data_IF_443139073744
#
_entry.id   IF_443139073744
#
_cell.length_a   1.000
_cell.length_b   1.000
_cell.length_c   1.000
_cell.angle_alpha   90.00
_cell.angle_beta   90.00
_cell.angle_gamma   90.00
#
_symmetry.space_group_name_H-M   'P 1'
#
loop_
_entity.id
_entity.type
_entity.pdbx_description
1 polymer ?
#
# COMPACT_ATOMS: atom_id res chain seq x y z
N UNK A 1 -4.12 23.75 -23.35
CA UNK A 1 -3.69 23.67 -22.22
C UNK A 1 -4.44 22.29 -21.79
N UNK A 2 -3.39 21.35 -21.89
CA UNK A 2 -3.57 19.66 -22.15
C UNK A 2 -4.54 19.02 -20.68
N UNK A 3 -5.85 18.50 -21.14
CA UNK A 3 -6.20 18.04 -20.10
C UNK A 3 -5.84 16.58 -19.24
N UNK A 4 -4.89 16.76 -18.10
CA UNK A 4 -5.02 16.25 -17.15
C UNK A 4 -4.23 14.59 -17.44
N UNK A 5 -3.11 14.63 -18.38
CA UNK A 5 -2.37 13.01 -17.92
C UNK A 5 -2.16 12.24 -16.07
N UNK A 6 -2.99 12.11 -15.87
CA UNK A 6 -2.91 11.14 -14.59
C UNK A 6 -1.53 11.24 -14.04
N UNK A 7 -1.20 11.87 -13.09
CA UNK A 7 0.52 11.86 -12.50
C UNK A 7 0.85 10.08 -12.49
N UNK A 8 1.85 9.64 -12.88
CA UNK A 8 2.18 8.50 -13.14
C UNK A 8 2.73 7.71 -11.41
N UNK A 9 2.86 6.74 -11.03
CA UNK A 9 3.33 6.07 -9.87
C UNK A 9 4.69 5.85 -10.24
N UNK A 10 5.07 5.68 -9.33
CA UNK A 10 6.77 5.49 -8.97
C UNK A 10 7.12 4.49 -8.06
N UNK A 11 8.00 3.61 -8.06
CA UNK A 11 9.11 3.17 -7.19
C UNK A 11 10.36 3.79 -7.02
N UNK A 12 10.58 3.83 -5.57
CA UNK A 12 12.16 4.17 -5.16
C UNK A 12 12.74 2.98 -4.83
N UNK A 13 13.91 2.96 -5.00
CA UNK A 13 14.85 1.42 -4.53
C UNK A 13 15.85 2.36 -3.83
N UNK A 14 15.67 1.76 -3.01
CA UNK A 14 17.20 1.51 -2.12
C UNK A 14 18.53 0.80 -3.23
N UNK A 15 19.75 1.27 -3.58
CA UNK A 15 20.91 0.45 -4.15
C UNK A 15 20.72 -1.22 -3.02
N UNK A 16 21.69 -0.56 -2.22
CA UNK A 16 22.64 -1.72 -1.30
C UNK A 16 22.20 -2.35 -0.24
N UNK A 17 22.18 -3.41 -0.45
CA UNK A 17 20.82 -4.58 0.51
C UNK A 17 19.70 -4.70 0.01
N UNK A 18 19.27 -3.73 -1.33
CA UNK A 18 17.78 -4.12 -1.95
C UNK A 18 18.02 -4.54 -3.40
N UNK A 19 18.77 -3.52 -4.37
CA UNK A 19 18.69 -4.18 -5.90
C UNK A 19 20.07 -4.78 -6.09
N UNK A 20 21.04 -4.74 -5.45
CA UNK A 20 22.30 -5.48 -5.12
C UNK A 20 22.85 -5.86 -3.63
N UNK A 21 23.57 -6.64 -3.79
CA UNK A 21 24.45 -6.55 -2.17
C UNK A 21 25.03 -6.24 -1.43
N UNK A 22 25.07 -5.61 -0.22
CA UNK A 22 25.96 -4.99 0.32
C UNK A 22 27.06 -5.07 0.61
N UNK A 23 27.96 -4.91 -0.05
CA UNK A 23 29.41 -4.88 0.00
C UNK A 23 30.31 -4.06 0.41
N UNK A 24 30.08 -2.88 1.37
CA UNK A 24 30.47 -1.46 1.70
C UNK A 24 30.48 -0.50 0.45
N UNK A 25 31.69 0.27 0.68
CA UNK A 25 31.81 1.14 -0.24
C UNK A 25 32.43 0.45 -1.59
N UNK A 26 31.47 0.46 -2.56
CA UNK A 26 31.92 -0.06 -3.92
C UNK A 26 33.21 1.17 -4.43
N UNK A 27 34.05 0.68 -5.63
CA UNK A 27 34.65 1.38 -6.25
C UNK A 27 35.08 0.97 -7.83
N UNK A 28 34.34 -0.25 -7.87
CA UNK A 28 34.47 -1.12 -8.98
C UNK A 28 33.06 -1.14 -9.38
N UNK A 29 32.41 -1.28 -10.92
CA UNK A 29 31.46 -1.77 -11.52
C UNK A 29 31.32 -3.47 -11.33
N UNK A 30 32.23 -4.33 -11.33
CA UNK A 30 32.15 -5.49 -10.96
C UNK A 30 32.05 -6.11 -9.21
N UNK A 31 31.99 -5.11 -8.70
CA UNK A 31 31.35 -5.77 -6.83
C UNK A 31 29.94 -5.62 -7.09
N UNK A 32 29.36 -4.66 -7.70
CA UNK A 32 27.70 -4.43 -7.67
C UNK A 32 27.23 -5.99 -8.54
N UNK A 33 26.94 -6.97 -7.27
CA UNK A 33 26.37 -8.45 -7.60
C UNK A 33 24.83 -8.05 -7.53
N UNK A 34 23.90 -7.66 -8.35
CA UNK A 34 21.86 -7.81 -8.09
C UNK A 34 21.70 -9.44 -7.02
N UNK A 35 20.72 -8.62 -5.70
CA UNK A 35 20.40 -10.05 -5.12
C UNK A 35 19.24 -10.79 -6.28
N UNK A 36 18.95 -12.11 -5.84
CA UNK A 36 18.73 -13.18 -6.35
C UNK A 36 16.93 -12.73 -6.52
N UNK A 37 16.65 -12.71 -7.69
CA UNK A 37 15.32 -12.23 -8.23
C UNK A 37 14.66 -10.72 -8.49
N UNK A 38 15.82 -9.63 -8.29
CA UNK A 38 15.52 -8.16 -8.76
C UNK A 38 15.09 -8.36 -10.24
N UNK A 39 15.63 -8.77 -10.84
CA UNK A 39 15.41 -8.61 -12.35
C UNK A 39 14.17 -8.72 -12.57
N UNK A 40 13.85 -10.36 -12.00
CA UNK A 40 12.39 -10.59 -11.93
C UNK A 40 11.13 -9.71 -11.33
N UNK A 41 11.54 -9.26 -10.61
CA UNK A 41 10.87 -8.41 -9.50
C UNK A 41 10.45 -7.07 -10.06
N UNK A 42 11.85 -6.36 -10.62
CA UNK A 42 11.27 -5.25 -11.09
C UNK A 42 10.28 -5.40 -12.66
N UNK A 43 10.46 -6.44 -13.61
CA UNK A 43 9.84 -6.58 -14.14
C UNK A 43 8.28 -6.95 -14.32
N UNK A 44 8.01 -7.41 -13.11
CA UNK A 44 6.38 -7.40 -12.79
C UNK A 44 5.94 -5.94 -12.34
N UNK A 45 6.53 -4.83 -12.36
CA UNK A 45 6.34 -3.78 -11.74
C UNK A 45 6.35 -2.64 -12.98
N UNK A 46 7.13 -2.78 -13.97
CA UNK A 46 7.72 -1.58 -14.91
C UNK A 46 6.79 -1.32 -16.00
N UNK A 47 5.64 -2.15 -16.07
CA UNK A 47 4.56 -1.75 -16.84
C UNK A 47 3.45 -0.43 -16.38
N UNK A 48 3.32 -0.67 -14.59
CA UNK A 48 3.18 0.60 -13.77
C UNK A 48 3.59 1.25 -13.02
N UNK A 49 4.88 1.38 -13.00
CA UNK A 49 5.52 2.26 -12.16
C UNK A 49 6.99 2.87 -12.64
N UNK A 50 6.97 4.14 -12.70
CA UNK A 50 8.71 4.93 -12.96
C UNK A 50 9.59 4.05 -12.08
N UNK A 51 10.42 3.69 -12.42
CA UNK A 51 11.62 3.29 -11.05
C UNK A 51 12.70 4.29 -11.00
N UNK A 52 13.31 4.56 -10.09
CA UNK A 52 14.14 5.36 -9.13
C UNK A 52 14.99 4.78 -8.55
N UNK A 53 16.54 5.07 -8.36
CA UNK A 53 17.47 4.63 -7.56
C UNK A 53 17.42 6.10 -6.57
N UNK A 54 17.56 5.63 -4.78
CA UNK A 54 17.99 6.83 -4.14
C UNK A 54 18.95 5.97 -3.20
N UNK A 55 20.03 6.28 -2.82
CA UNK A 55 21.24 5.65 -2.54
C UNK A 55 22.20 6.84 -1.53
N UNK A 56 22.33 6.48 -0.72
CA UNK A 56 23.74 7.13 0.56
C UNK A 56 24.89 6.38 0.27
N UNK A 57 25.90 7.41 0.02
CA UNK A 57 27.33 6.85 -0.41
C UNK A 57 27.93 8.15 0.57
N UNK A 58 28.26 7.51 1.92
CA UNK A 58 28.87 8.12 2.95
C UNK A 58 30.44 8.09 2.28
N UNK A 59 30.94 7.01 1.67
CA UNK A 59 31.99 6.96 1.59
C UNK A 59 32.80 7.56 0.40
N UNK A 60 32.04 8.88 0.23
CA UNK A 60 32.65 9.89 -0.61
C UNK A 60 33.18 11.06 0.47
N UNK A 61 32.35 11.46 1.29
CA UNK A 61 32.57 12.41 2.53
C UNK A 61 33.68 11.96 3.25
N UNK A 62 34.20 10.36 3.57
CA UNK A 62 34.91 9.84 4.04
C UNK A 62 36.42 9.73 3.24
N UNK A 63 36.19 10.08 2.05
CA UNK A 63 37.78 9.96 1.37
C UNK A 63 37.53 8.80 0.51
N UNK A 64 36.79 7.46 1.09
CA UNK A 64 37.33 5.89 0.58
C UNK A 64 37.25 5.66 -0.50
N UNK A 65 35.75 6.33 -1.36
CA UNK A 65 35.78 6.27 -2.78
C UNK A 65 35.40 7.61 -3.76
N UNK A 66 35.76 7.99 -4.62
CA UNK A 66 35.31 9.21 -5.27
C UNK A 66 34.00 9.34 -5.72
N UNK A 67 33.49 10.46 -6.00
CA UNK A 67 31.64 10.51 -6.65
C UNK A 67 32.01 10.22 -7.97
N UNK A 68 33.15 10.46 -8.70
CA UNK A 68 33.09 8.93 -10.03
C UNK A 68 32.72 7.67 -9.98
N UNK A 69 33.51 6.95 -9.07
CA UNK A 69 33.05 5.68 -8.69
C UNK A 69 32.09 5.37 -8.26
N UNK A 70 31.37 6.15 -7.21
CA UNK A 70 30.37 6.30 -7.66
C UNK A 70 28.99 5.63 -8.41
N UNK A 71 29.41 7.43 -9.66
CA UNK A 71 28.73 7.22 -10.51
C UNK A 71 28.89 6.40 -11.80
N UNK A 72 30.47 5.44 -12.04
CA UNK A 72 30.48 4.14 -12.48
C UNK A 72 29.73 2.96 -11.68
N UNK A 73 29.59 3.20 -10.90
CA UNK A 73 28.96 1.80 -10.54
C UNK A 73 27.80 1.85 -10.62
N UNK A 74 26.63 2.95 -10.12
CA UNK A 74 25.75 3.44 -11.02
C UNK A 74 24.84 3.34 -11.95
N UNK A 75 26.10 3.61 -12.94
CA UNK A 75 26.02 3.42 -14.93
C UNK A 75 25.91 1.39 -15.04
N UNK A 76 26.66 0.95 -14.14
CA UNK A 76 26.34 -0.37 -14.28
C UNK A 76 25.85 -0.95 -13.51
N UNK A 77 24.68 -0.82 -12.58
CA UNK A 77 23.69 -1.13 -12.16
C UNK A 77 22.95 -0.60 -13.26
N UNK A 78 22.35 0.54 -13.78
CA UNK A 78 21.30 0.65 -14.35
C UNK A 78 21.26 0.04 -16.19
N UNK A 79 22.81 -0.38 -16.66
CA UNK A 79 23.26 -0.68 -17.89
C UNK A 79 22.79 -2.28 -17.69
N UNK A 80 22.96 -3.34 -17.07
CA UNK A 80 22.27 -4.61 -16.13
C UNK A 80 21.14 -4.48 -16.25
N UNK A 81 20.17 -3.37 -15.68
CA UNK A 81 18.74 -3.07 -15.55
C UNK A 81 18.40 -3.39 -16.88
N UNK A 82 18.98 -2.25 -17.55
CA UNK A 82 18.67 -1.86 -19.34
C UNK A 82 18.76 -2.90 -19.79
N UNK A 83 20.05 -3.78 -20.26
CA UNK A 83 20.21 -5.36 -21.01
C UNK A 83 18.72 -6.15 -20.26
N UNK A 84 18.28 -6.01 -19.26
CA UNK A 84 17.21 -6.97 -18.76
C UNK A 84 16.02 -6.28 -19.40
N UNK A 85 15.85 -5.70 -20.10
CA UNK A 85 14.98 -4.62 -20.72
C UNK A 85 13.95 -3.59 -19.64
N UNK A 86 14.47 -3.62 -18.23
CA UNK A 86 14.59 -2.20 -17.12
C UNK A 86 15.09 -0.60 -18.10
N UNK A 87 13.99 0.17 -17.34
CA UNK A 87 14.69 1.51 -17.58
C UNK A 87 13.91 1.89 -16.26
N UNK A 88 14.76 3.03 -15.67
CA UNK A 88 15.47 3.26 -14.56
C UNK A 88 15.40 4.89 -14.96
N UNK A 89 14.59 5.50 -14.11
CA UNK A 89 14.55 7.15 -14.97
C UNK A 89 15.26 8.10 -14.47
N UNK A 90 16.06 8.14 -13.11
CA UNK A 90 16.49 8.74 -12.61
C UNK A 90 17.73 7.63 -11.10
N UNK A 91 18.85 8.14 -11.18
CA UNK A 91 19.69 7.75 -9.78
C UNK A 91 19.86 8.64 -9.22
N UNK A 92 19.12 8.86 -7.85
CA UNK A 92 19.55 9.91 -6.96
C UNK A 92 20.73 9.73 -6.07
N UNK A 93 22.25 10.31 -5.35
CA UNK A 93 22.97 10.03 -4.47
C UNK A 93 22.89 10.89 -3.84
N UNK A 94 23.11 10.98 -2.02
CA UNK A 94 23.39 11.23 -1.25
C UNK A 94 25.19 11.32 -1.39
N UNK A 95 26.10 11.94 -1.45
CA UNK A 95 27.54 11.72 -0.87
C UNK A 95 28.01 12.17 0.42
N UNK A 96 27.21 12.43 1.24
CA UNK A 96 27.23 13.25 2.73
C UNK A 96 27.22 12.37 3.85
N UNK A 97 27.60 12.73 4.81
CA UNK A 97 27.33 11.91 6.16
C UNK A 97 26.55 12.47 6.92
N UNK A 98 26.15 11.53 7.87
CA UNK A 98 24.72 12.16 8.84
C UNK A 98 25.00 13.62 9.42
N UNK A 99 26.07 13.17 9.76
CA UNK A 99 26.65 15.00 10.67
C UNK A 99 26.60 16.37 9.77
N UNK A 100 26.64 15.71 8.56
CA UNK A 100 26.93 17.14 7.53
C UNK A 100 25.31 18.13 7.62
N UNK A 101 24.42 17.27 7.85
CA UNK A 101 23.01 18.13 7.98
C UNK A 101 22.55 18.18 6.95
N UNK A 102 22.73 17.52 5.82
CA UNK A 102 22.43 18.08 4.19
C UNK A 102 20.74 17.71 4.21
N UNK A 103 19.86 18.23 3.19
CA UNK A 103 18.63 17.80 2.76
C UNK A 103 18.78 16.47 1.87
N UNK A 104 19.37 16.31 1.71
CA UNK A 104 19.79 14.95 0.31
C UNK A 104 19.50 13.49 1.62
N UNK A 105 20.27 13.41 2.52
CA UNK A 105 20.47 12.27 2.91
C UNK A 105 18.84 11.76 3.56
N UNK A 106 18.66 10.39 3.49
CA UNK A 106 17.69 9.79 3.82
C UNK A 106 18.08 9.54 5.31
N UNK A 107 16.57 10.15 6.21
CA UNK A 107 15.38 10.23 5.81
C UNK A 107 14.95 11.02 5.20
N UNK A 108 15.42 12.31 4.69
CA UNK A 108 14.85 12.73 3.84
C UNK A 108 14.02 12.76 3.08
N UNK A 109 12.99 13.59 2.63
CA UNK A 109 12.27 13.38 1.39
C UNK A 109 12.67 14.38 -0.11
N UNK A 110 13.26 14.83 0.65
CA UNK A 110 14.06 15.60 -0.72
C UNK A 110 14.40 14.94 -2.43
N UNK A 111 14.54 14.09 -2.81
CA UNK A 111 14.79 13.27 -3.83
C UNK A 111 13.35 13.01 -4.26
N UNK A 112 12.46 12.14 -3.11
CA UNK A 112 10.98 12.17 -4.31
C UNK A 112 10.14 13.09 -4.20
N UNK A 113 10.30 14.31 -3.60
CA UNK A 113 10.12 15.77 -4.31
C UNK A 113 10.61 16.42 -5.65
N UNK A 114 11.74 15.86 -5.51
CA UNK A 114 12.45 16.29 -6.99
C UNK A 114 12.31 15.11 -7.68
N UNK A 115 11.90 14.07 -7.80
CA UNK A 115 11.67 13.13 -8.77
C UNK A 115 9.91 13.31 -9.31
N UNK A 116 9.31 13.80 -8.51
CA UNK A 116 7.51 14.56 -8.62
C UNK A 116 7.98 15.75 -9.63
N UNK A 117 8.58 16.07 -9.19
CA UNK A 117 8.80 17.51 -10.15
C UNK A 117 9.30 17.49 -11.30
N UNK A 118 10.37 16.58 -11.33
CA UNK A 118 11.33 16.21 -12.84
C UNK A 118 10.26 15.31 -13.33
N UNK A 119 9.32 14.59 -13.17
CA UNK A 119 8.67 13.40 -14.06
C UNK A 119 7.09 13.47 -14.39
N UNK A 120 6.67 14.47 -13.16
CA UNK A 120 5.47 14.17 -12.90
C UNK A 120 4.87 13.00 -12.35
N UNK A 121 5.67 12.74 -11.22
CA UNK A 121 5.13 11.89 -10.50
C UNK A 121 3.86 12.06 -9.09
N UNK A 122 2.76 11.48 -8.96
CA UNK A 122 2.13 10.97 -7.75
C UNK A 122 2.48 10.43 -6.76
N UNK A 123 3.57 10.93 -5.98
CA UNK A 123 3.85 10.35 -4.54
C UNK A 123 2.62 9.23 -3.43
N UNK A 124 1.93 10.16 -3.77
CA UNK A 124 0.48 9.47 -2.58
C UNK A 124 0.35 8.20 -3.36
N UNK A 125 1.24 7.46 -4.46
CA UNK A 125 0.43 6.21 -5.42
C UNK A 125 1.73 5.46 -5.71
N UNK A 126 2.95 5.95 -5.18
CA UNK A 126 4.32 5.69 -5.20
C UNK A 126 4.62 5.07 -3.65
N UNK A 127 5.77 3.84 -4.44
CA UNK A 127 6.06 3.10 -2.81
C UNK A 127 7.91 3.69 -2.93
N UNK A 128 8.33 3.29 -1.57
CA UNK A 128 9.81 2.97 -1.49
C UNK A 128 10.23 2.30 -1.07
N UNK A 129 11.44 1.26 -1.01
CA UNK A 129 11.70 -0.35 -0.69
C UNK A 129 12.77 0.21 -0.70
N UNK A 130 13.38 -0.53 0.55
CA UNK A 130 14.60 -0.57 1.22
C UNK A 130 14.93 -1.14 2.52
N UNK A 131 16.26 -1.51 2.99
CA UNK A 131 16.52 -2.48 3.90
C UNK A 131 17.09 -1.65 5.36
N UNK A 132 17.31 -0.62 5.42
CA UNK A 132 17.74 0.60 6.56
C UNK A 132 16.20 1.20 6.46
N UNK A 133 16.09 1.51 7.99
CA UNK A 133 14.83 2.35 9.18
C UNK A 133 14.81 3.38 8.06
N UNK A 134 15.31 4.60 7.87
CA UNK A 134 15.85 5.70 7.06
C UNK A 134 15.47 5.40 5.51
N UNK A 135 15.29 4.10 4.69
CA UNK A 135 14.46 4.30 3.23
C UNK A 135 13.42 4.10 3.27
N UNK A 136 13.10 3.58 4.73
CA UNK A 136 11.35 3.48 4.70
C UNK A 136 10.50 5.21 5.24
N UNK A 137 11.43 4.98 5.89
CA UNK A 137 10.89 6.61 7.24
C UNK A 137 10.93 7.57 5.81
N UNK A 138 11.49 7.72 5.07
CA UNK A 138 11.48 8.86 4.11
C UNK A 138 10.00 9.17 3.43
N UNK A 139 9.38 8.02 3.03
CA UNK A 139 8.23 7.61 2.28
C UNK A 139 7.16 8.61 2.74
N UNK A 140 6.59 8.37 4.18
CA UNK A 140 5.56 9.13 4.75
C UNK A 140 5.87 10.78 4.69
N UNK A 141 6.49 11.33 4.65
CA UNK A 141 6.74 12.45 4.52
C UNK A 141 6.62 13.27 3.34
N UNK A 142 6.85 12.58 2.60
CA UNK A 142 6.26 12.63 0.98
C UNK A 142 5.27 12.11 0.56
N UNK A 143 4.00 11.74 1.61
CA UNK A 143 2.93 11.08 1.53
C UNK A 143 3.07 9.39 0.70
N UNK A 144 4.48 8.85 0.76
CA UNK A 144 4.69 7.67 -0.20
C UNK A 144 4.64 6.75 0.71
N UNK A 145 4.40 5.16 0.28
CA UNK A 145 4.47 4.24 1.09
C UNK A 145 5.56 3.26 1.16
N UNK A 146 6.26 3.05 2.48
CA UNK A 146 7.53 2.68 2.64
C UNK A 146 6.88 0.98 3.19
N UNK A 147 8.31 0.21 2.25
CA UNK A 147 8.66 -1.59 2.28
C UNK A 147 9.69 -1.73 3.08
N UNK A 148 9.53 -2.32 3.76
CA UNK A 148 11.23 -2.50 4.39
C UNK A 148 11.73 -4.15 4.14
N UNK A 149 12.64 -4.20 3.22
CA UNK A 149 13.71 -5.50 2.58
C UNK A 149 14.01 -6.53 4.22
N UNK A 150 14.01 -7.27 4.43
CA UNK A 150 14.80 -8.13 5.30
C UNK A 150 16.37 -8.36 4.62
N UNK A 151 16.82 -8.01 3.44
CA UNK A 151 17.83 -8.25 2.43
C UNK A 151 18.61 -7.30 3.80
N UNK A 152 20.42 -7.23 3.11
CA UNK A 152 21.22 -6.57 3.39
C UNK A 152 21.57 -6.20 5.17
N UNK A 153 21.45 -4.85 5.33
CA UNK A 153 21.24 -4.44 6.65
C UNK A 153 19.82 -4.59 7.18
N UNK A 154 19.03 -4.62 6.91
CA UNK A 154 17.59 -5.28 7.23
C UNK A 154 17.12 -6.18 8.19
N UNK A 155 17.52 -7.17 8.18
CA UNK A 155 17.86 -8.07 9.61
C UNK A 155 17.60 -7.24 10.69
N UNK A 156 19.00 -6.48 10.88
CA UNK A 156 19.96 -5.90 12.00
C UNK A 156 19.34 -4.67 12.69
N UNK A 157 18.46 -3.57 11.61
CA UNK A 157 17.53 -2.59 12.09
C UNK A 157 16.23 -3.36 12.21
N UNK A 158 15.57 -4.38 12.71
CA UNK A 158 14.41 -4.43 11.77
C UNK A 158 13.51 -3.71 13.70
N UNK A 159 14.42 -3.86 14.57
CA UNK A 159 14.12 -3.54 16.01
C UNK A 159 13.63 -1.65 16.09
N UNK A 160 14.64 -1.48 15.43
CA UNK A 160 14.55 0.17 15.01
C UNK A 160 13.69 0.50 13.90
N UNK A 161 12.86 -0.69 13.55
CA UNK A 161 11.56 0.59 12.86
C UNK A 161 10.23 0.57 13.63
N UNK A 162 9.77 1.96 13.29
CA UNK A 162 8.48 2.46 13.80
C UNK A 162 7.18 0.87 14.43
N UNK A 163 6.49 1.31 15.20
CA UNK A 163 5.33 0.39 14.90
C UNK A 163 4.80 0.30 13.52
N UNK A 164 3.64 -0.43 12.61
CA UNK A 164 3.37 -0.28 11.62
C UNK A 164 3.99 -0.30 10.34
N UNK A 165 5.46 -0.18 10.05
CA UNK A 165 5.69 -0.49 8.85
C UNK A 165 5.92 -1.69 8.02
N UNK A 166 5.49 -1.49 6.66
CA UNK A 166 5.68 -3.06 5.97
C UNK A 166 6.83 -3.62 6.06
N UNK A 167 6.75 -4.74 6.32
CA UNK A 167 7.96 -5.58 6.27
C UNK A 167 7.85 -6.83 5.58
N UNK A 168 8.75 -7.09 4.48
CA UNK A 168 8.88 -8.68 3.92
C UNK A 168 10.06 -8.88 3.77
N UNK A 169 10.28 -10.15 3.31
CA UNK A 169 11.61 -10.69 3.77
C UNK A 169 12.38 -10.42 2.22
N UNK A 170 12.10 -10.22 1.33
CA UNK A 170 12.94 -9.44 -0.15
C UNK A 170 12.29 -8.78 -0.83
N UNK A 171 13.05 -8.17 -2.36
CA UNK A 171 12.28 -7.67 -3.16
C UNK A 171 11.32 -8.57 -4.00
N UNK A 172 11.33 -9.72 -3.76
CA UNK A 172 9.85 -10.71 -4.98
C UNK A 172 8.79 -10.08 -3.79
N UNK A 173 8.95 -10.41 -2.73
CA UNK A 173 7.90 -10.29 -1.43
C UNK A 173 7.60 -8.87 -1.75
N UNK A 174 8.65 -8.18 -1.59
CA UNK A 174 8.25 -6.20 -2.06
C UNK A 174 6.82 -6.66 -3.18
N UNK A 175 7.60 -6.91 -4.39
CA UNK A 175 6.79 -6.47 -5.63
C UNK A 175 5.78 -6.94 -5.45
N UNK A 176 5.43 -8.54 -4.71
CA UNK A 176 4.19 -8.89 -4.86
C UNK A 176 3.76 -8.46 -3.63
N UNK A 177 4.24 -7.73 -2.67
CA UNK A 177 3.41 -6.44 -1.65
C UNK A 177 2.52 -5.62 -2.64
N UNK A 178 3.70 -4.48 -3.24
CA UNK A 178 3.02 -3.77 -4.07
C UNK A 178 1.98 -3.96 -5.29
N UNK A 179 1.99 -5.12 -6.04
CA UNK A 179 1.06 -5.50 -6.83
C UNK A 179 -0.17 -5.73 -5.98
N UNK A 180 -0.02 -6.51 -5.03
CA UNK A 180 -1.46 -6.56 -4.04
C UNK A 180 -2.43 -5.53 -3.70
N UNK A 181 -1.70 -4.56 -4.01
CA UNK A 181 -1.86 -2.92 -3.45
C UNK A 181 -2.05 -2.24 -4.34
N UNK A 182 -1.88 -2.45 -5.87
CA UNK A 182 -1.95 -1.76 -6.84
C UNK A 182 -2.79 -2.55 -7.75
N UNK A 183 -3.61 -1.90 -8.33
CA UNK A 183 -4.71 -2.46 -9.56
C UNK A 183 -4.15 -2.65 -10.97
N UNK A 184 -4.22 -3.53 -11.42
CA UNK A 184 -4.13 -3.77 -13.39
C UNK A 184 -4.52 -2.39 -13.71
N UNK A 185 -3.68 -2.29 -14.84
CA UNK A 185 -3.55 -0.98 -15.42
C UNK A 185 -5.07 -0.86 -16.01
N UNK A 186 -6.02 -1.77 -16.87
CA UNK A 186 -6.62 -1.42 -17.05
C UNK A 186 -7.90 -1.40 -16.32
N UNK A 187 -8.03 -1.32 -15.45
CA UNK A 187 -8.78 -1.07 -14.07
C UNK A 187 -8.41 0.22 -13.56
N UNK A 188 -7.33 1.13 -13.63
CA UNK A 188 -7.10 2.50 -13.08
C UNK A 188 -7.84 3.50 -13.73
N UNK A 189 -7.91 3.84 -15.15
CA UNK A 189 -9.05 4.73 -15.16
C UNK A 189 -10.43 5.20 -14.20
N UNK A 190 -10.50 3.41 -14.02
CA UNK A 190 -12.20 3.95 -13.47
C UNK A 190 -11.73 3.98 -11.97
N UNK A 191 -10.82 4.28 -11.28
CA UNK A 191 -10.85 4.13 -10.19
C UNK A 191 -10.81 5.94 -9.67
N UNK A 192 -10.15 6.44 -10.30
CA UNK A 192 -10.09 8.13 -10.29
C UNK A 192 -11.86 8.79 -10.91
N UNK A 193 -12.48 7.98 -11.76
CA UNK A 193 -13.84 8.32 -11.71
C UNK A 193 -14.75 8.06 -10.82
N UNK A 194 -14.54 6.56 -9.95
CA UNK A 194 -15.54 6.24 -8.58
C UNK A 194 -14.91 7.03 -7.52
N UNK A 195 -13.80 7.21 -7.58
CA UNK A 195 -12.98 8.53 -6.35
C UNK A 195 -14.02 9.41 -6.27
N UNK A 196 -13.96 10.48 -7.78
CA UNK A 196 -15.01 11.19 -7.98
C UNK A 196 -16.28 11.12 -7.46
N UNK A 197 -16.79 9.88 -8.09
CA UNK A 197 -18.43 10.09 -7.61
C UNK A 197 -18.74 10.00 -6.03
N UNK A 198 -18.10 9.24 -5.19
CA UNK A 198 -17.81 9.14 -4.02
C UNK A 198 -17.53 10.37 -3.43
N UNK A 199 -16.86 11.43 -3.92
CA UNK A 199 -16.37 12.43 -3.31
C UNK A 199 -17.66 13.20 -3.48
N UNK A 200 -18.38 13.28 -4.50
CA UNK A 200 -19.66 14.16 -4.97
C UNK A 200 -20.85 13.86 -4.11
N UNK A 201 -20.99 12.46 -3.17
CA UNK A 201 -22.10 12.04 -3.21
C UNK A 201 -22.52 10.92 -3.31
N UNK A 202 -22.16 10.25 -4.33
CA UNK A 202 -22.40 9.53 -5.32
C UNK A 202 -22.26 7.84 -4.23
N UNK A 203 -22.63 6.91 -5.30
CA UNK A 203 -22.35 5.40 -5.02
C UNK A 203 -21.78 4.61 -5.94
N UNK A 204 -21.17 3.68 -5.08
CA UNK A 204 -20.06 3.12 -6.30
C UNK A 204 -20.53 1.65 -6.05
N UNK A 205 -20.90 0.85 -6.70
CA UNK A 205 -19.89 -0.64 -6.78
C UNK A 205 -18.74 -1.01 -6.35
N UNK A 206 -18.23 -1.91 -5.81
CA UNK A 206 -16.83 -2.34 -5.93
C UNK A 206 -16.38 -3.60 -5.45
N UNK A 207 -15.38 -4.23 -5.71
CA UNK A 207 -14.99 -5.45 -5.38
C UNK A 207 -14.22 -5.69 -4.23
N UNK A 208 -14.42 -6.22 -3.05
CA UNK A 208 -13.39 -6.77 -1.74
C UNK A 208 -13.07 -8.04 -2.19
N UNK A 209 -12.45 -8.99 -1.05
CA UNK A 209 -11.75 -10.06 -1.12
C UNK A 209 -12.64 -11.20 -0.69
N UNK A 210 -13.58 -10.44 -0.05
CA UNK A 210 -15.00 -11.41 0.24
C UNK A 210 -16.11 -11.15 -0.44
N UNK A 211 -16.66 -9.88 -0.97
CA UNK A 211 -17.56 -10.14 -1.71
C UNK A 211 -17.94 -8.27 -2.23
N UNK A 212 -18.74 -8.27 -3.53
CA UNK A 212 -18.28 -6.83 -3.91
C UNK A 212 -19.05 -5.80 -2.72
N UNK A 213 -19.44 -4.43 -2.62
CA UNK A 213 -19.90 -3.38 -1.88
C UNK A 213 -20.16 -3.24 -2.36
N UNK A 214 -21.72 -2.06 -2.03
CA UNK A 214 -22.29 -0.88 -2.24
C UNK A 214 -21.79 0.55 -1.30
N UNK A 215 -20.79 1.12 -2.23
CA UNK A 215 -20.51 2.18 -1.05
C UNK A 215 -20.09 3.91 -1.21
N UNK A 216 -20.82 4.53 -0.42
CA UNK A 216 -20.76 6.05 -0.20
C UNK A 216 -19.89 6.48 0.81
N UNK A 217 -19.75 7.89 0.47
CA UNK A 217 -18.94 8.66 1.49
C UNK A 217 -20.14 8.40 2.77
N UNK A 218 -19.08 7.92 3.96
CA UNK A 218 -19.48 7.87 5.66
C UNK A 218 -20.16 8.81 5.81
N UNK A 219 -19.36 10.23 5.32
CA UNK A 219 -19.92 11.71 6.24
C UNK A 219 -20.86 12.48 5.10
N UNK A 220 -21.60 11.89 4.35
CA UNK A 220 -22.27 12.11 3.25
C UNK A 220 -23.19 11.55 3.97
N UNK A 221 -24.67 12.41 4.71
CA UNK A 221 -26.08 11.81 4.84
C UNK A 221 -26.83 10.99 3.85
N UNK A 222 -26.77 12.35 2.75
CA UNK A 222 -27.54 11.88 1.52
C UNK A 222 -27.19 10.52 1.22
N UNK A 223 -25.84 10.78 0.66
CA UNK A 223 -25.29 9.38 0.02
C UNK A 223 -25.20 7.94 0.97
N UNK A 224 -25.46 7.52 1.88
CA UNK A 224 -25.38 6.73 3.04
C UNK A 224 -26.91 6.44 3.26
N UNK A 225 -27.89 7.30 3.13
CA UNK A 225 -29.27 7.05 2.60
C UNK A 225 -29.92 6.37 1.24
N UNK A 226 -29.01 6.83 0.32
CA UNK A 226 -29.37 6.22 -0.88
C UNK A 226 -28.70 4.76 -0.84
N UNK A 227 -27.51 3.85 -0.20
CA UNK A 227 -27.40 3.49 -0.09
C UNK A 227 -28.32 2.19 0.37
N UNK A 228 -29.20 2.47 1.75
CA UNK A 228 -30.01 1.91 2.16
C UNK A 228 -31.58 2.05 1.53
N UNK A 229 -31.83 2.86 0.42
CA UNK A 229 -32.47 3.19 -0.59
C UNK A 229 -32.50 2.08 -1.74
N UNK A 230 -31.29 2.11 -2.47
CA UNK A 230 -31.21 1.08 -3.14
C UNK A 230 -31.15 -0.64 -2.93
N UNK A 231 -30.67 -0.76 -1.62
CA UNK A 231 -30.86 -2.18 -0.73
C UNK A 231 -31.90 -2.83 -0.53
N UNK A 232 -33.31 -1.60 -0.15
CA UNK A 232 -34.30 -1.51 0.73
C UNK A 232 -34.28 -2.39 1.94
N UNK A 233 -32.87 -1.77 2.45
CA UNK A 233 -32.65 -2.18 3.67
C UNK A 233 -32.92 -1.19 4.62
N UNK A 234 -33.42 -1.85 6.02
CA UNK A 234 -34.02 -1.29 7.33
C UNK A 234 -32.99 -0.23 7.33
N UNK A 235 -33.41 1.31 8.16
CA UNK A 235 -32.38 2.10 8.47
C UNK A 235 -31.60 1.51 9.83
N UNK A 236 -32.55 0.46 10.18
CA UNK A 236 -32.07 -0.26 11.86
C UNK A 236 -30.47 -0.95 11.57
N UNK A 237 -29.89 -1.77 10.42
CA UNK A 237 -28.74 -2.48 10.57
C UNK A 237 -27.66 -1.75 10.08
N UNK A 238 -26.44 -1.47 10.97
CA UNK A 238 -25.53 -0.71 10.69
C UNK A 238 -24.46 -1.22 9.37
N UNK A 239 -23.50 -0.23 9.00
CA UNK A 239 -22.90 -0.68 7.87
C UNK A 239 -21.60 -0.35 8.27
N UNK A 240 -20.34 -1.45 7.69
CA UNK A 240 -19.10 -1.33 7.35
C UNK A 240 -18.66 -0.04 6.66
N UNK A 241 -18.02 0.50 7.73
CA UNK A 241 -16.87 1.73 7.08
C UNK A 241 -15.84 1.27 6.80
N UNK A 242 -15.56 1.46 5.49
CA UNK A 242 -14.08 0.91 4.98
C UNK A 242 -13.18 1.86 4.95
N UNK A 243 -11.88 1.39 5.18
CA UNK A 243 -10.55 2.63 4.68
C UNK A 243 -9.49 2.23 4.43
N UNK A 244 -8.52 3.16 3.71
CA UNK A 244 -7.40 2.81 3.10
C UNK A 244 -6.37 2.23 4.47
N UNK A 245 -6.36 2.62 5.76
CA UNK A 245 -5.58 2.03 6.26
C UNK A 245 -6.09 2.09 7.92
N UNK A 246 -4.70 1.57 8.40
CA UNK A 246 -5.29 1.99 10.21
C UNK A 246 -4.93 3.46 10.88
N UNK A 247 -4.14 4.18 9.87
CA UNK A 247 -4.24 5.67 10.19
C UNK A 247 -5.41 5.60 10.30
N UNK A 248 -6.06 6.06 9.34
CA UNK A 248 -7.29 6.33 8.74
C UNK A 248 -8.63 5.81 9.72
N UNK A 249 -8.66 4.29 9.95
CA UNK A 249 -9.13 4.01 11.04
C UNK A 249 -9.14 4.95 12.44
N UNK A 250 -8.30 4.79 12.76
CA UNK A 250 -7.85 5.87 14.22
C UNK A 250 -8.48 7.43 14.15
N UNK A 251 -8.79 7.80 13.27
CA UNK A 251 -9.49 9.12 12.76
C UNK A 251 -10.99 9.14 13.25
N UNK A 252 -11.80 7.79 13.14
CA UNK A 252 -12.85 7.34 13.08
C UNK A 252 -13.39 6.83 14.81
N UNK A 253 -12.47 6.64 15.08
CA UNK A 253 -12.95 6.29 16.61
C UNK A 253 -12.71 6.90 17.75
N UNK A 254 -13.49 6.68 18.87
CA UNK A 254 -12.66 8.17 20.31
C UNK A 254 -11.92 7.31 20.93
N UNK A 255 -11.50 5.87 21.11
CA UNK A 255 -10.93 5.21 21.28
C UNK A 255 -10.04 4.03 20.24
N UNK A 256 -9.05 3.86 20.57
CA UNK A 256 -8.69 2.61 19.86
C UNK A 256 -7.84 1.18 21.15
N UNK A 257 -8.47 0.55 21.62
CA UNK A 257 -7.47 -0.73 22.51
C UNK A 257 -6.60 -1.06 21.84
N UNK A 258 -5.16 -0.93 23.11
CA UNK A 258 -4.46 -2.00 22.83
C UNK A 258 -4.55 -3.07 21.81
N UNK A 259 -5.72 -4.37 22.62
CA UNK A 259 -5.61 -5.90 21.57
C UNK A 259 -6.25 -5.21 20.70
N UNK A 260 -7.23 -4.33 20.49
CA UNK A 260 -8.01 -4.04 18.74
C UNK A 260 -7.08 -3.70 18.04
N UNK A 261 -5.90 -2.72 18.49
CA UNK A 261 -4.67 -2.39 17.57
C UNK A 261 -3.93 -3.63 16.95
N UNK A 262 -3.48 -4.35 18.01
CA UNK A 262 -2.78 -5.60 17.87
C UNK A 262 -3.63 -6.61 16.65
N UNK A 263 -4.71 -7.07 16.80
CA UNK A 263 -5.59 -7.09 15.76
C UNK A 263 -5.31 -6.80 14.84
N UNK A 264 -5.96 -5.66 14.56
CA UNK A 264 -5.76 -4.77 13.09
C UNK A 264 -4.06 -4.96 12.75
N UNK A 265 -3.29 -4.95 13.43
CA UNK A 265 -1.49 -4.68 12.97
C UNK A 265 -1.73 -6.31 12.05
N UNK A 266 -2.14 -7.07 12.67
CA UNK A 266 -1.77 -8.73 11.88
C UNK A 266 -2.72 -9.04 10.77
N UNK A 267 -4.08 -8.53 11.12
CA UNK A 267 -4.84 -8.91 10.18
C UNK A 267 -5.47 -8.01 8.99
N UNK A 268 -5.24 -6.71 8.97
CA UNK A 268 -5.13 -5.35 7.78
C UNK A 268 -4.24 -5.25 7.83
N UNK A 269 -4.53 -5.06 6.14
CA UNK A 269 -6.29 -4.90 5.14
C UNK A 269 -5.92 -6.76 5.50
N UNK A 270 -7.40 -7.13 5.64
CA UNK A 270 -8.10 -8.03 5.16
C UNK A 270 -9.24 -8.53 5.61
N UNK A 271 -9.91 -9.56 5.82
CA UNK A 271 -11.23 -10.18 6.18
C UNK A 271 -11.38 -9.83 7.60
N UNK A 272 -10.68 -9.59 8.57
CA UNK A 272 -11.17 -8.94 9.86
C UNK A 272 -12.36 -7.27 9.84
N UNK A 273 -13.08 -7.16 10.64
CA UNK A 273 -14.17 -6.15 10.99
C UNK A 273 -13.75 -5.70 12.43
N UNK A 274 -13.45 -4.70 12.69
CA UNK A 274 -13.37 -4.22 14.16
C UNK A 274 -14.52 -3.43 14.65
N UNK A 275 -15.07 -3.49 15.54
CA UNK A 275 -16.50 -2.62 16.41
C UNK A 275 -15.82 -1.91 17.57
N UNK A 276 -15.54 -0.62 17.29
CA UNK A 276 -15.23 0.02 17.83
C UNK A 276 -16.09 1.69 18.65
N UNK A 277 -15.57 2.51 19.45
CA UNK A 277 -16.55 3.57 19.59
C UNK A 277 -16.23 4.61 19.18
N UNK A 278 -17.20 4.90 18.30
CA UNK A 278 -17.42 5.96 16.89
C UNK A 278 -16.87 7.30 17.45
N UNK A 279 -16.29 8.42 16.54
CA UNK A 279 -16.40 9.42 17.02
C UNK A 279 -17.61 10.23 16.75
N UNK A 280 -17.93 11.64 17.21
CA UNK A 280 -19.53 12.30 17.19
C UNK A 280 -19.95 13.10 16.22
N UNK A 281 -18.97 13.33 14.96
CA UNK A 281 -18.97 13.44 13.90
C UNK A 281 -19.15 12.61 12.46
N UNK A 282 -19.31 11.26 13.02
CA UNK A 282 -19.53 10.20 11.88
C UNK A 282 -21.27 10.16 12.44
N UNK A 283 -21.89 9.93 10.94
CA UNK A 283 -23.04 10.33 11.55
C UNK A 283 -24.14 9.18 11.92
N UNK A 284 -25.10 8.94 12.53
CA UNK A 284 -25.63 8.10 13.21
C UNK A 284 -26.09 7.45 12.47
N UNK A 285 -26.53 7.30 10.67
CA UNK A 285 -27.55 6.67 9.65
C UNK A 285 -26.64 5.54 9.56
N UNK A 286 -25.14 5.63 9.69
CA UNK A 286 -24.17 4.62 9.20
C UNK A 286 -23.90 3.59 10.15
N UNK A 287 -23.71 3.65 11.43
CA UNK A 287 -24.14 3.00 12.71
C UNK A 287 -25.73 2.88 13.24
N UNK A 288 -26.59 3.03 12.48
CA UNK A 288 -28.08 2.60 13.12
C UNK A 288 -28.44 3.42 14.60
N UNK A 289 -27.89 4.83 14.90
CA UNK A 289 -27.74 5.59 15.97
C UNK A 289 -26.83 4.58 17.38
N UNK A 290 -26.13 3.44 17.29
CA UNK A 290 -24.63 3.01 17.82
C UNK A 290 -24.32 4.20 18.19
N UNK A 291 -23.08 4.06 18.91
CA UNK A 291 -21.94 4.13 20.04
C UNK A 291 -21.11 4.18 19.03
N UNK A 292 -21.24 2.77 18.90
CA UNK A 292 -19.54 1.84 17.51
C UNK A 292 -20.06 1.94 16.27
N UNK A 293 -19.07 1.78 16.06
CA UNK A 293 -18.86 1.63 14.25
C UNK A 293 -18.28 0.81 14.14
N UNK A 294 -18.49 -0.22 13.04
CA UNK A 294 -17.83 -1.26 12.12
C UNK A 294 -17.06 -0.87 11.43
N UNK A 295 -15.16 -1.06 11.81
CA UNK A 295 -14.26 -0.61 10.39
C UNK A 295 -13.86 -1.56 9.78
N UNK A 296 -13.20 -1.91 8.79
CA UNK A 296 -12.39 -2.97 8.22
C UNK A 296 -11.39 -2.17 6.79
N UNK A 297 -10.16 -2.62 6.88
CA UNK A 297 -9.70 -1.87 5.77
C UNK A 297 -9.05 -3.62 5.02
N UNK A 298 -10.00 -3.30 3.33
CA UNK A 298 -9.76 -4.57 3.25
C UNK A 298 -8.48 -4.75 1.96
N UNK A 299 -8.76 -5.99 2.09
CA UNK A 299 -7.22 -6.86 1.23
C UNK A 299 -7.76 -7.23 -0.04
N UNK A 300 -8.47 -6.28 -0.70
CA UNK A 300 -8.43 -6.09 -2.38
C UNK A 300 -7.75 -4.53 -3.22
N UNK A 301 -6.73 -4.97 -4.06
CA UNK A 301 -6.48 -3.91 -4.88
C UNK A 301 -7.27 -2.73 -4.99
N UNK A 302 -8.04 -2.88 -5.97
CA UNK A 302 -8.96 -2.09 -6.63
C UNK A 302 -10.16 -1.14 -5.05
N UNK A 303 -10.05 -1.72 -4.32
CA UNK A 303 -10.68 -1.22 -2.90
C UNK A 303 -9.90 -0.36 -2.69
N UNK A 304 -8.51 -0.78 -1.94
CA UNK A 304 -7.38 0.10 -1.14
C UNK A 304 -7.37 1.09 -2.11
N UNK A 305 -7.27 1.11 -3.89
CA UNK A 305 -6.26 1.61 -4.47
C UNK A 305 -7.79 3.16 -4.41
N UNK A 306 -9.16 2.42 -4.50
CA UNK A 306 -10.60 3.35 -4.50
C UNK A 306 -10.70 4.04 -3.01
N UNK A 307 -9.93 3.64 -2.15
CA UNK A 307 -9.99 4.59 -0.61
C UNK A 307 -9.15 5.11 -0.48
N UNK A 308 -8.15 4.71 -0.78
CA UNK A 308 -6.98 5.60 -0.99
C UNK A 308 -7.68 6.94 -2.48
N UNK A 309 -7.91 6.94 -3.28
CA UNK A 309 -7.82 8.02 -4.17
C UNK A 309 -8.97 8.88 -3.65
N UNK A 310 -10.09 7.99 -3.13
CA UNK A 310 -10.99 8.97 -2.95
C UNK A 310 -10.67 9.91 -1.08
N UNK A 311 -9.80 9.49 -0.85
CA UNK A 311 -9.78 10.20 0.87
C UNK A 311 -10.29 9.92 1.82
N UNK A 312 -11.70 9.71 1.70
CA UNK A 312 -12.58 9.64 2.70
C UNK A 312 -12.86 8.08 3.25
N UNK A 313 -13.60 8.22 4.52
CA UNK A 313 -13.83 6.88 5.02
C UNK A 313 -15.64 5.90 4.07
N UNK A 314 -15.77 5.35 3.65
CA UNK A 314 -16.92 4.45 2.88
C UNK A 314 -17.56 3.55 3.46
N UNK A 315 -18.94 4.12 3.57
CA UNK A 315 -19.69 3.35 4.32
C UNK A 315 -20.13 2.17 3.25
N UNK A 316 -20.05 1.07 3.05
CA UNK A 316 -20.15 0.07 2.09
C UNK A 316 -20.39 -1.60 2.45
N UNK A 317 -21.99 -1.69 3.06
CA UNK A 317 -22.65 -2.97 2.74
C UNK A 317 -22.28 -3.97 1.28
N UNK A 318 -23.09 -5.02 1.67
CA UNK A 318 -22.63 -6.02 0.20
C UNK A 318 -23.56 -5.90 -1.02
N UNK A 319 -23.46 -5.46 -1.78
CA UNK A 319 -23.87 -5.32 -3.43
C UNK A 319 -25.26 -5.92 -3.24
N UNK A 320 -25.91 -6.32 -2.86
CA UNK A 320 -27.40 -6.94 -3.16
C UNK A 320 -28.46 -6.68 -2.80
N UNK A 321 -29.99 -6.45 -3.14
CA UNK A 321 -30.82 -6.48 -2.39
C UNK A 321 -30.88 -6.82 -0.82
N UNK A 322 -31.57 -6.23 0.11
CA UNK A 322 -31.44 -6.99 1.25
C UNK A 322 -32.27 -8.11 1.23
N UNK A 323 -31.79 -9.17 2.23
CA UNK A 323 -32.51 -11.08 1.75
C UNK A 323 -31.60 -11.58 1.17
N UNK A 324 -31.17 -11.10 -0.10
CA UNK A 324 -30.81 -11.65 -1.37
C UNK A 324 -29.20 -12.48 -0.79
N UNK A 325 -28.57 -13.68 -1.85
CA UNK A 325 -27.17 -13.65 -1.89
C UNK A 325 -25.87 -12.75 -2.31
N UNK A 326 -25.38 -12.86 -1.39
CA UNK A 326 -24.10 -11.49 -1.84
C UNK A 326 -23.40 -11.95 -2.92
N UNK A 327 -23.50 -10.47 -3.81
CA UNK A 327 -22.43 -11.18 -5.00
C UNK A 327 -21.00 -11.17 -4.67
N UNK A 328 -20.24 -12.03 -5.29
CA UNK A 328 -19.07 -12.39 -5.91
C UNK A 328 -18.70 -12.36 -7.01
N UNK A 329 -19.51 -11.55 -8.03
CA UNK A 329 -18.72 -11.20 -9.25
C UNK A 329 -19.62 -9.97 -9.61
N UNK A 330 -18.84 -9.44 -10.66
CA UNK A 330 -19.36 -7.95 -11.23
C UNK A 330 -21.13 -7.80 -11.53
N UNK A 331 -21.15 -9.16 -12.32
CA UNK A 331 -22.64 -9.54 -13.18
C UNK A 331 -23.92 -9.51 -12.13
N UNK A 332 -22.97 -10.48 -10.75
CA UNK A 332 -24.04 -10.67 -10.09
C UNK A 332 -24.87 -9.51 -8.81
N UNK A 333 -23.47 -8.43 -9.05
CA UNK A 333 -23.91 -7.00 -8.59
C UNK A 333 -25.04 -6.40 -9.63
N UNK A 334 -24.70 -6.46 -10.60
CA UNK A 334 -25.66 -5.69 -11.71
C UNK A 334 -26.86 -6.15 -11.92
N UNK A 335 -26.90 -7.62 -11.77
CA UNK A 335 -28.07 -8.21 -12.05
C UNK A 335 -29.04 -7.81 -10.85
N UNK A 336 -28.65 -7.45 -9.74
CA UNK A 336 -29.44 -7.50 -8.82
C UNK A 336 -29.84 -5.94 -8.07
N UNK A 337 -28.85 -5.34 -8.59
CA UNK A 337 -28.79 -3.76 -8.31
C UNK A 337 -28.95 -2.59 -10.28
N UNK A 338 -29.31 -3.22 -10.95
CA UNK A 338 -29.45 -2.39 -11.87
C UNK A 338 -28.86 -1.10 -12.04
N UNK A 339 -29.13 -0.45 -12.80
CA UNK A 339 -28.21 1.07 -13.13
C UNK A 339 -28.62 1.85 -11.61
N UNK A 340 -29.15 1.64 -10.28
CA UNK A 340 -29.47 2.16 -9.51
C UNK A 340 -28.25 3.05 -8.59
N UNK A 341 -27.01 2.38 -8.53
CA UNK A 341 -25.95 2.77 -8.56
C UNK A 341 -25.41 3.77 -9.23
N UNK A 342 -24.24 4.84 -8.86
CA UNK A 342 -23.69 5.48 -10.19
C UNK A 342 -22.50 5.03 -10.99
N UNK A 343 -22.53 3.94 -10.42
CA UNK A 343 -21.56 3.16 -11.34
C UNK A 343 -21.23 1.71 -10.39
N UNK A 344 -20.93 0.77 -11.69
CA UNK A 344 -20.87 -1.11 -11.78
C UNK A 344 -19.87 -1.04 -12.18
N UNK A 345 -18.66 -2.07 -11.69
CA UNK A 345 -17.53 -2.70 -12.42
C UNK A 345 -18.12 -3.45 -13.40
N UNK A 346 -17.12 -3.28 -14.63
CA UNK A 346 -17.73 -4.31 -15.89
C UNK A 346 -17.12 -5.27 -15.57
N UNK A 347 -17.42 -6.23 -17.13
CA UNK A 347 -17.15 -7.98 -16.87
C UNK A 347 -15.96 -7.97 -17.02
N UNK A 348 -14.95 -7.12 -17.18
CA UNK A 348 -13.80 -7.17 -17.07
C UNK A 348 -12.52 -7.13 -15.91
N UNK A 349 -14.02 -6.98 -14.62
CA UNK A 349 -13.12 -6.25 -13.49
C UNK A 349 -13.49 -7.54 -12.33
N UNK A 350 -14.32 -9.19 -13.14
CA UNK A 350 -14.77 -10.02 -12.95
C UNK A 350 -13.78 -10.85 -12.22
N UNK A 351 -12.45 -11.02 -12.46
CA UNK A 351 -11.42 -11.84 -12.34
C UNK A 351 -10.26 -11.62 -10.95
N UNK A 352 -10.79 -10.41 -10.33
CA UNK A 352 -10.25 -10.24 -9.33
C UNK A 352 -10.52 -10.80 -7.80
N UNK A 353 -11.69 -11.52 -7.19
CA UNK A 353 -12.29 -12.55 -6.49
C UNK A 353 -11.15 -13.28 -6.50
N UNK A 354 -10.85 -13.89 -7.38
CA UNK A 354 -9.66 -15.18 -7.48
C UNK A 354 -8.15 -14.15 -7.01
N UNK A 355 -7.64 -12.94 -7.40
CA UNK A 355 -6.64 -12.92 -7.65
C UNK A 355 -6.05 -12.48 -6.23
N UNK A 356 -7.33 -12.20 -5.03
CA UNK A 356 -7.63 -12.04 -3.59
C UNK A 356 -6.95 -13.43 -2.91
N UNK A 357 -6.88 -13.94 -3.43
CA UNK A 357 -6.48 -15.51 -2.58
C UNK A 357 -4.71 -15.86 -2.05
N UNK A 358 -3.83 -14.96 -2.69
CA UNK A 358 -2.53 -14.48 -2.09
C UNK A 358 -2.41 -14.26 -0.46
N UNK A 359 -3.37 -13.15 -0.10
CA UNK A 359 -3.32 -12.75 0.93
C UNK A 359 -3.52 -13.41 1.74
N UNK A 360 -3.90 -14.51 1.77
CA UNK A 360 -4.26 -16.08 2.85
C UNK A 360 -2.71 -16.41 3.47
N UNK A 361 -1.85 -16.99 2.64
CA UNK A 361 -0.67 -17.64 2.95
C UNK A 361 0.00 -17.19 3.42
N UNK A 362 0.72 -15.60 3.26
CA UNK A 362 1.84 -15.09 4.21
C UNK A 362 1.18 -14.95 5.47
N UNK A 363 0.11 -15.05 6.23
CA UNK A 363 -0.08 -15.19 7.89
C UNK A 363 0.48 -16.85 7.92
N UNK A 364 0.46 -17.68 7.28
CA UNK A 364 0.82 -19.31 7.60
C UNK A 364 2.22 -19.36 8.18
N UNK A 365 2.76 -18.86 7.35
CA UNK A 365 4.47 -18.48 6.87
C UNK A 365 5.33 -18.39 8.49
N UNK A 366 4.77 -17.85 9.00
CA UNK A 366 5.60 -17.49 10.40
C UNK A 366 5.07 -18.47 11.47
N UNK A 367 4.88 -19.55 11.16
CA UNK A 367 4.57 -20.76 12.37
C UNK A 367 5.41 -21.57 12.66
N UNK A 368 6.79 -22.10 10.93
CA UNK A 368 7.25 -22.86 11.40
C UNK A 368 8.97 -22.89 11.69
N UNK A 369 9.51 -21.10 12.02
CA UNK A 369 10.61 -20.32 12.57
C UNK A 369 10.29 -20.25 13.64
N UNK A 370 8.76 -19.99 14.90
CA UNK A 370 8.80 -19.81 15.84
C UNK A 370 8.82 -20.99 16.51
N UNK A 371 8.67 -22.06 16.45
CA UNK A 371 8.16 -23.53 17.31
C UNK A 371 9.29 -24.55 17.97
N UNK A 372 10.61 -23.88 17.67
CA UNK A 372 12.16 -24.74 18.26
C UNK A 372 12.71 -24.44 19.44
N UNK A 373 12.18 -23.50 20.10
CA UNK A 373 12.87 -22.61 21.29
C UNK A 373 11.96 -22.78 22.18
N UNK A 374 11.31 -23.74 22.79
CA UNK A 374 10.91 -23.88 24.29
C UNK A 374 10.47 -24.87 24.91
N UNK A 375 11.21 -25.93 25.14
CA UNK A 375 11.26 -27.07 25.85
C UNK A 375 12.22 -27.68 27.22
N UNK A 376 12.57 -26.62 27.70
CA UNK A 376 13.15 -27.04 28.79
C UNK A 376 12.89 -26.19 30.23
N UNK A 377 11.69 -26.34 31.39
CA UNK A 377 11.44 -25.93 32.51
C UNK A 377 10.13 -26.61 32.97
N UNK A 378 10.18 -27.67 33.96
CA UNK A 378 9.33 -28.08 34.58
C UNK A 378 9.43 -27.44 35.99
N UNK A 379 8.24 -27.78 37.08
CA UNK A 379 6.90 -27.64 37.31
C UNK A 379 7.26 -26.72 38.18
N UNK A 380 5.61 -26.55 38.73
CA UNK A 380 4.99 -26.55 40.01
C UNK A 380 5.47 -25.34 41.53
N UNK A 381 5.21 -24.21 41.82
CA UNK A 381 4.19 -23.83 42.84
C UNK A 381 4.02 -22.50 42.53
#
# INVERSE_FOLDING_TARGET
MDKTNPLRPAIFWDRDGTLIEDRGHLSEPGEAVFLPGTINALRRLQDDFLFFIVTNQPGVAEGAISIRDVDRVNAYVVSRLAEAGLRISAVYVCPHRRADGCACIKPSPHFLHKAAEDFGISLRRSFVVGDHPHDVELAEPAGAQGVYVCTGHGPKHLDELSENKIVVPDIRAAAEWILSRWPPHRMRHHVGDAAEIIRRGGVVVFPTETVYGLGANAFDRRAVARVFEIKNRPRLDPLIVHVADRRHARCLVKDFPADAWRLAERFWPGPLTLVLPKIDELPDIVTAGLRSVAIRVPCHALALALLSETGVAVAAPSANLFGRISPTTAEHAAAQLGTQADMTPSRNCTNAIRASHRCRERQGARRESGARRSARGNPCR
#
